data_IF_216739185375
#
_entry.id   IF_216739185375
#
_cell.length_a   1.000
_cell.length_b   1.000
_cell.length_c   1.000
_cell.angle_alpha   90.00
_cell.angle_beta   90.00
_cell.angle_gamma   90.00
#
_symmetry.space_group_name_H-M   'P 1'
#
loop_
_entity.id
_entity.type
_entity.pdbx_description
1 polymer ?
#
# COMPACT_ATOMS: atom_id res chain seq x y z
N UNK A 1 -5.53 -9.90 14.01
CA UNK A 1 -4.35 -10.76 13.82
C UNK A 1 -3.20 -9.09 13.74
N UNK A 2 -2.24 -9.52 14.64
CA UNK A 2 -1.31 -8.79 14.76
C UNK A 2 -0.46 -8.85 13.49
N UNK A 3 0.32 -7.71 13.37
CA UNK A 3 1.34 -7.39 12.41
C UNK A 3 2.68 -8.58 13.22
N UNK A 4 3.21 -9.52 12.11
CA UNK A 4 4.35 -9.99 12.67
C UNK A 4 5.64 -9.49 11.74
N UNK A 5 7.29 -9.29 12.31
CA UNK A 5 8.10 -9.08 11.56
C UNK A 5 8.93 -10.18 11.19
N UNK A 6 8.90 -10.36 9.65
CA UNK A 6 9.79 -11.57 9.42
C UNK A 6 11.28 -10.63 8.97
N UNK A 7 12.30 -11.24 10.02
CA UNK A 7 13.69 -10.90 9.70
C UNK A 7 13.96 -12.08 8.55
N UNK A 8 14.83 -11.46 7.37
CA UNK A 8 14.75 -12.69 6.26
C UNK A 8 16.62 -12.41 6.70
N UNK A 9 16.49 -13.74 6.97
CA UNK A 9 18.17 -14.49 7.18
C UNK A 9 18.89 -15.11 5.64
N UNK A 10 18.37 -15.31 4.75
CA UNK A 10 18.81 -15.85 3.70
C UNK A 10 19.25 -14.54 2.66
N UNK A 11 20.50 -14.46 2.08
CA UNK A 11 20.73 -13.65 1.47
C UNK A 11 19.86 -12.82 0.36
N UNK A 12 19.77 -11.74 -0.06
CA UNK A 12 19.16 -11.27 -1.14
C UNK A 12 19.52 -12.02 -2.47
N UNK A 13 20.36 -11.68 -2.73
CA UNK A 13 20.95 -12.51 -3.72
C UNK A 13 20.67 -13.72 -4.55
N UNK A 14 20.46 -14.57 -3.44
CA UNK A 14 19.78 -15.85 -3.67
C UNK A 14 18.55 -16.08 -3.88
N UNK A 15 17.94 -14.96 -3.10
CA UNK A 15 16.36 -15.10 -3.12
C UNK A 15 15.64 -14.42 -4.87
N UNK A 16 16.39 -12.98 -4.86
CA UNK A 16 15.61 -12.05 -5.91
C UNK A 16 16.23 -12.14 -7.01
N UNK A 17 16.00 -12.39 -8.30
CA UNK A 17 16.47 -12.20 -9.58
C UNK A 17 17.34 -11.39 -9.85
N UNK A 18 18.33 -11.32 -10.13
CA UNK A 18 19.30 -10.67 -10.68
C UNK A 18 19.70 -9.36 -11.32
N UNK A 19 18.53 -9.81 -12.45
CA UNK A 19 17.67 -9.45 -13.26
C UNK A 19 17.14 -8.18 -13.00
N UNK A 20 16.66 -6.87 -12.37
CA UNK A 20 16.01 -5.90 -12.01
C UNK A 20 15.50 -4.79 -12.95
N UNK A 21 15.79 -4.68 -14.11
CA UNK A 21 15.34 -4.06 -15.57
C UNK A 21 14.34 -4.63 -16.54
N UNK A 22 13.57 -3.89 -15.91
CA UNK A 22 12.21 -4.47 -16.30
C UNK A 22 11.38 -2.99 -17.43
N UNK A 23 10.87 -3.79 -18.53
CA UNK A 23 10.47 -2.34 -19.62
C UNK A 23 9.28 -1.33 -19.28
N UNK A 24 9.06 -1.45 -17.61
CA UNK A 24 8.38 -0.23 -17.29
C UNK A 24 9.32 0.79 -16.31
N UNK A 25 10.72 0.11 -16.10
CA UNK A 25 11.68 1.03 -15.52
C UNK A 25 11.24 1.03 -13.90
N UNK A 26 10.70 0.25 -13.32
CA UNK A 26 10.23 0.43 -11.63
C UNK A 26 11.58 -0.25 -10.96
N UNK A 27 11.38 0.79 -10.25
CA UNK A 27 12.60 0.71 -8.94
C UNK A 27 11.92 0.29 -7.79
N UNK A 28 10.93 0.36 -7.68
CA UNK A 28 10.36 0.03 -6.27
C UNK A 28 8.87 0.24 -5.83
N UNK A 29 8.17 -0.03 -4.50
CA UNK A 29 7.29 0.70 -4.23
C UNK A 29 7.61 2.01 -3.70
N UNK A 30 6.81 2.88 -3.80
CA UNK A 30 6.59 4.03 -3.58
C UNK A 30 5.24 4.34 -2.01
N UNK A 31 3.95 3.96 -2.20
CA UNK A 31 3.49 3.90 -1.24
C UNK A 31 2.27 2.44 -1.79
N UNK A 32 1.36 2.25 -0.86
CA UNK A 32 0.72 0.92 -0.69
C UNK A 32 -0.96 1.73 0.24
N UNK A 33 -1.71 1.80 -0.45
CA UNK A 33 -3.33 2.25 0.01
C UNK A 33 -3.78 0.74 0.51
N UNK A 34 -3.94 0.30 1.96
CA UNK A 34 -4.43 -0.62 2.23
C UNK A 34 -5.79 -0.23 3.04
N UNK A 35 -6.60 -0.94 2.46
CA UNK A 35 -8.02 -0.95 3.39
C UNK A 35 -8.51 -1.83 4.42
N UNK A 36 -9.31 -0.92 5.08
CA UNK A 36 -9.51 -1.44 6.92
C UNK A 36 -10.67 -1.43 7.50
N UNK A 37 -11.08 -1.68 7.80
CA UNK A 37 -13.05 -1.36 8.28
C UNK A 37 -12.94 -0.48 9.33
N UNK A 38 -11.60 -0.82 10.32
CA UNK A 38 -11.50 0.22 11.51
C UNK A 38 -9.92 1.01 11.24
N UNK A 39 -9.30 2.09 11.63
CA UNK A 39 -8.02 2.66 11.74
C UNK A 39 -7.43 2.55 12.90
N UNK A 40 -8.41 2.37 14.01
CA UNK A 40 -8.01 2.81 15.39
C UNK A 40 -7.24 1.51 15.80
N UNK A 41 -7.48 0.56 15.58
CA UNK A 41 -6.56 -0.60 16.18
C UNK A 41 -5.09 -0.37 15.16
N UNK A 42 -5.35 -0.58 13.82
CA UNK A 42 -4.00 -0.09 13.06
C UNK A 42 -2.71 0.87 13.23
N UNK A 43 -3.66 2.13 14.15
CA UNK A 43 -2.47 3.23 14.16
C UNK A 43 -2.22 3.02 15.78
N UNK A 44 -2.80 2.19 16.79
CA UNK A 44 -2.04 1.64 18.14
C UNK A 44 -1.36 0.67 17.75
N UNK A 45 -1.37 -0.32 16.50
CA UNK A 45 -0.29 -1.40 16.27
C UNK A 45 0.96 -0.89 15.66
N UNK A 46 0.55 0.07 14.65
CA UNK A 46 2.12 0.29 13.98
C UNK A 46 2.78 1.73 15.02
N UNK A 47 1.90 2.36 15.44
CA UNK A 47 2.53 3.26 16.06
C UNK A 47 3.57 2.94 17.92
N UNK A 48 3.06 1.66 17.82
CA UNK A 48 4.20 1.02 19.18
C UNK A 48 4.92 0.00 18.31
N UNK A 49 4.82 -0.43 17.26
CA UNK A 49 5.73 -1.18 16.27
C UNK A 49 6.96 -0.24 15.94
N UNK A 50 6.77 0.95 15.31
CA UNK A 50 7.55 1.82 14.91
C UNK A 50 7.86 2.70 15.77
N UNK A 51 7.37 3.09 16.76
CA UNK A 51 7.80 4.23 18.46
C UNK A 51 7.84 5.34 17.26
N UNK A 52 6.69 5.61 16.80
CA UNK A 52 6.09 6.82 16.27
C UNK A 52 4.58 7.04 15.75
N UNK A 53 3.51 8.00 16.36
CA UNK A 53 2.28 8.20 15.66
C UNK A 53 2.61 7.95 13.83
N UNK A 54 1.65 7.41 13.24
CA UNK A 54 0.74 7.47 11.87
C UNK A 54 0.26 9.56 11.87
N UNK A 55 0.45 10.14 10.63
CA UNK A 55 -0.10 11.00 10.28
C UNK A 55 -1.81 10.95 9.82
N UNK A 56 -2.34 11.94 9.91
CA UNK A 56 -3.76 11.52 9.12
C UNK A 56 -3.92 11.75 7.67
N UNK A 57 -4.58 11.10 6.87
CA UNK A 57 -4.95 11.15 5.54
C UNK A 57 -6.29 11.22 5.11
N UNK A 58 -6.40 11.86 4.21
CA UNK A 58 -7.62 12.21 3.59
C UNK A 58 -7.51 11.22 1.96
N UNK A 59 -8.80 10.35 1.51
CA UNK A 59 -8.73 9.66 0.46
C UNK A 59 -10.00 10.25 -0.29
N UNK A 60 -9.75 11.42 -1.02
CA UNK A 60 -11.38 12.15 -1.61
C UNK A 60 -12.06 11.11 -2.66
N UNK A 61 -10.88 10.65 -3.55
CA UNK A 61 -10.61 9.70 -4.69
C UNK A 61 -11.33 8.11 -3.98
N UNK A 62 -11.24 7.63 -3.07
CA UNK A 62 -11.86 6.96 -2.30
C UNK A 62 -13.00 7.34 -1.48
N UNK A 63 -13.18 8.09 -1.23
CA UNK A 63 -14.22 8.91 -0.01
C UNK A 63 -13.85 7.92 0.97
N UNK A 64 -12.48 7.89 1.76
CA UNK A 64 -11.68 7.20 2.85
C UNK A 64 -11.08 7.95 3.44
N UNK A 65 -10.46 7.39 4.84
CA UNK A 65 -9.95 8.45 5.38
C UNK A 65 -9.18 7.25 6.31
N UNK A 66 -7.91 7.63 7.27
CA UNK A 66 -7.28 6.89 7.61
C UNK A 66 -5.80 7.37 8.05
N UNK A 67 -4.48 6.72 7.95
CA UNK A 67 -3.71 6.78 8.92
C UNK A 67 -2.35 6.77 8.19
N UNK A 68 -1.00 7.61 7.47
CA UNK A 68 -0.08 7.15 7.07
C UNK A 68 1.28 6.81 7.87
N UNK A 69 1.97 6.12 7.85
CA UNK A 69 2.91 5.24 8.07
C UNK A 69 4.27 5.18 7.48
N UNK A 70 5.46 5.88 7.52
CA UNK A 70 6.31 5.61 6.70
C UNK A 70 7.73 5.10 7.36
N UNK A 71 7.58 3.84 6.45
CA UNK A 71 8.55 2.18 6.79
C UNK A 71 9.31 2.46 5.62
N UNK A 72 10.93 3.08 6.12
CA UNK A 72 12.06 3.37 5.59
C UNK A 72 11.46 4.15 4.23
N UNK A 73 11.69 3.53 2.78
CA UNK A 73 11.57 4.50 2.15
C UNK A 73 10.26 4.77 1.19
N UNK A 74 9.35 3.75 2.19
CA UNK A 74 8.07 3.12 1.70
C UNK A 74 6.79 3.93 2.55
N UNK A 75 5.86 4.06 2.12
CA UNK A 75 4.01 4.92 2.59
C UNK A 75 3.45 3.42 3.20
N UNK A 76 2.61 3.26 3.61
CA UNK A 76 1.56 2.82 4.00
C UNK A 76 0.43 3.45 4.41
N UNK A 77 -0.82 3.85 3.64
CA UNK A 77 -1.93 4.49 3.99
C UNK A 77 -2.79 3.21 4.29
N UNK A 78 -3.03 3.46 5.48
CA UNK A 78 -4.36 2.69 5.99
C UNK A 78 -5.49 3.60 6.54
N UNK A 79 -6.52 2.96 5.58
CA UNK A 79 -7.60 4.03 4.88
C UNK A 79 -9.07 3.14 5.34
N UNK A 80 -9.89 3.51 6.07
CA UNK A 80 -11.18 2.83 6.21
C UNK A 80 -12.23 4.16 5.15
N UNK A 81 -13.25 3.46 4.77
CA UNK A 81 -14.39 4.12 4.03
C UNK A 81 -15.20 5.21 4.93
N UNK A 82 -15.36 6.25 3.99
CA UNK A 82 -16.01 7.61 4.81
C UNK A 82 -17.73 7.31 4.23
N UNK A 83 -17.93 6.31 4.46
CA UNK A 83 -19.55 6.22 4.35
C UNK A 83 -20.20 5.32 2.83
N UNK A 84 -21.20 5.52 2.74
CA UNK A 84 -21.67 3.74 1.72
C UNK A 84 -21.04 4.05 0.30
N UNK A 85 -20.74 4.81 -0.17
CA UNK A 85 -20.51 5.42 -1.79
C UNK A 85 -18.75 5.32 -1.65
N UNK A 86 -18.00 5.12 -0.87
CA UNK A 86 -16.48 4.79 -1.08
C UNK A 86 -16.42 3.16 -1.75
N UNK A 87 -15.77 2.87 -2.77
CA UNK A 87 -15.23 1.53 -3.45
C UNK A 87 -14.67 0.82 -2.36
N UNK A 88 -14.14 0.88 -1.37
CA UNK A 88 -13.78 0.33 -0.37
C UNK A 88 -14.56 -0.42 0.68
N UNK A 89 -16.26 -0.15 0.66
CA UNK A 89 -16.93 -0.92 1.13
C UNK A 89 -17.23 -2.67 0.46
N UNK A 90 -17.29 -2.43 -0.63
CA UNK A 90 -17.31 -3.35 -1.79
C UNK A 90 -16.29 -4.06 -1.37
N UNK A 91 -15.10 -3.67 -1.51
CA UNK A 91 -13.73 -4.32 -1.30
C UNK A 91 -13.58 -4.67 -0.28
N UNK A 92 -13.84 -4.16 0.83
CA UNK A 92 -13.82 -4.77 2.56
C UNK A 92 -14.85 -6.13 2.40
N UNK A 93 -15.98 -6.05 2.01
CA UNK A 93 -16.88 -7.14 1.99
C UNK A 93 -16.39 -8.19 1.10
N UNK A 94 -15.84 -7.96 -0.41
CA UNK A 94 -15.43 -9.43 -0.45
C UNK A 94 -13.81 -9.83 -0.43
N UNK A 95 -13.21 -9.13 -0.25
CA UNK A 95 -11.89 -9.22 0.41
C UNK A 95 -11.31 -9.34 1.94
N UNK A 96 -12.15 -8.89 2.80
CA UNK A 96 -11.26 -7.93 4.17
C UNK A 96 -10.67 -6.94 3.61
N UNK A 97 -9.75 -6.79 4.97
CA UNK A 97 -8.96 -5.97 5.67
C UNK A 97 -7.17 -6.41 4.61
N UNK A 98 -7.24 -5.34 3.95
CA UNK A 98 -6.11 -5.58 2.54
C UNK A 98 -5.52 -4.28 1.87
N UNK A 99 -4.45 -4.91 1.25
CA UNK A 99 -3.71 -4.44 0.28
C UNK A 99 -4.90 -3.84 -0.73
N UNK A 100 -5.24 -2.27 -1.50
CA UNK A 100 -6.28 -2.05 -2.39
C UNK A 100 -5.54 -1.95 -3.58
N UNK A 101 -4.09 -0.59 -3.12
CA UNK A 101 -3.85 0.28 -4.83
C UNK A 101 -2.41 0.20 -4.10
N UNK A 102 -1.41 0.06 -4.98
CA UNK A 102 -0.16 1.23 -4.74
C UNK A 102 0.86 1.63 -5.49
N UNK A 103 1.47 2.51 -5.38
CA UNK A 103 1.88 3.30 -6.63
C UNK A 103 3.75 3.06 -6.79
N UNK A 104 4.40 2.90 -7.96
CA UNK A 104 5.19 2.32 -7.83
C UNK A 104 6.23 3.38 -8.31
N UNK A 105 7.52 2.97 -8.00
CA UNK A 105 8.43 4.64 -8.18
C UNK A 105 9.42 3.93 -9.51
N UNK A 106 9.12 5.00 -10.32
CA UNK A 106 9.94 4.46 -12.27
C UNK A 106 11.05 5.41 -12.73
N UNK A 107 11.65 5.47 -13.40
CA UNK A 107 12.53 6.61 -13.74
C UNK A 107 12.46 7.05 -15.07
N UNK A 108 11.45 6.41 -16.12
CA UNK A 108 10.81 6.77 -17.31
C UNK A 108 9.49 6.51 -17.76
N UNK A 109 8.57 6.51 -16.79
CA UNK A 109 7.19 6.48 -16.58
C UNK A 109 6.55 7.99 -16.28
N UNK A 110 5.54 8.20 -16.88
CA UNK A 110 4.54 9.61 -16.77
C UNK A 110 3.74 8.97 -15.34
N UNK A 111 3.59 9.37 -14.45
CA UNK A 111 2.99 9.69 -13.73
C UNK A 111 1.35 9.14 -13.80
N UNK A 112 0.92 8.34 -13.14
CA UNK A 112 -0.36 8.20 -13.50
C UNK A 112 -0.88 6.96 -13.17
N UNK A 113 -2.10 6.20 -13.07
CA UNK A 113 -2.76 4.83 -13.69
C UNK A 113 -2.31 3.75 -14.14
N UNK A 114 -1.68 2.56 -13.65
CA UNK A 114 -1.69 1.89 -14.90
C UNK A 114 -2.78 1.46 -15.42
N UNK A 115 -3.21 0.91 -16.94
CA UNK A 115 -3.84 0.05 -17.42
C UNK A 115 -4.09 -1.49 -16.74
N UNK A 116 -5.53 -1.41 -15.81
CA UNK A 116 -6.08 -2.78 -14.86
C UNK A 116 -6.11 -3.70 -15.76
N UNK A 117 -6.53 -4.03 -17.07
CA UNK A 117 -6.60 -5.14 -18.09
C UNK A 117 -5.17 -5.82 -18.17
N UNK A 118 -3.71 -5.26 -18.20
CA UNK A 118 -2.87 -5.63 -18.25
C UNK A 118 -2.07 -5.62 -16.96
N UNK A 119 -2.82 -5.22 -15.96
CA UNK A 119 -2.12 -5.58 -14.18
C UNK A 119 -3.06 -6.64 -13.12
N UNK A 120 -4.10 -7.45 -14.30
CA UNK A 120 -4.68 -8.39 -14.14
C UNK A 120 -5.87 -7.51 -12.71
N UNK A 121 -6.69 -6.33 -12.78
CA UNK A 121 -7.04 -5.85 -12.01
C UNK A 121 -6.41 -5.35 -10.93
N UNK A 122 -4.98 -5.56 -10.69
CA UNK A 122 -4.50 -4.36 -9.55
C UNK A 122 -4.45 -3.30 -9.96
N UNK A 123 -4.84 -2.32 -8.70
CA UNK A 123 -4.73 -0.77 -8.75
C UNK A 123 -3.25 -0.37 -8.75
N UNK A 124 -2.56 -0.10 -10.27
CA UNK A 124 -0.90 0.47 -9.71
C UNK A 124 -1.30 1.86 -10.53
N UNK A 125 -0.13 2.10 -9.66
CA UNK A 125 0.19 4.12 -10.86
C UNK A 125 1.71 3.76 -10.49
N UNK A 126 2.09 4.92 -11.53
CA UNK A 126 3.77 5.14 -11.52
C UNK A 126 3.41 6.76 -10.69
N UNK A 127 4.39 6.97 -9.89
CA UNK A 127 4.94 8.17 -9.28
C UNK A 127 6.18 8.66 -9.21
#
# INVERSE_FOLDING_TARGET
MAPFLIQDETPREERVPRQMTHRNQVRGIGAVTVAVSDVAPVRQWYARALGAGGHDVSRDDLTAAGARFTIGPHVLDFVAPRGAGSPLTGWLKARGPSPYAATLLTVSGKPGPLDQAKTLGARFSFA
#
